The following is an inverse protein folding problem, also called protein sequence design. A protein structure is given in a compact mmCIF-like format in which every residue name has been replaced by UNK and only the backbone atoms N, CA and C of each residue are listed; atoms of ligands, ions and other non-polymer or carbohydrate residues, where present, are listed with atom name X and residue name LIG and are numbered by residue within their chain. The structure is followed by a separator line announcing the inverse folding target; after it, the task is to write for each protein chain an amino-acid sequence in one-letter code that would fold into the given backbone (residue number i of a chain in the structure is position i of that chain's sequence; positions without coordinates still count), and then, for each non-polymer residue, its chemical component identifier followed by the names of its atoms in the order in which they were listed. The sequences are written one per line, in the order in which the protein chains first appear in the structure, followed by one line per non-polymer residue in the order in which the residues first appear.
data_IF_553924472275
#
_entry.id   IF_553924472275
#
_cell.length_a   1.000
_cell.length_b   1.000
_cell.length_c   1.000
_cell.angle_alpha   90.00
_cell.angle_beta   90.00
_cell.angle_gamma   90.00
#
_symmetry.space_group_name_H-M   'P 1'
#
loop_
_entity.id
_entity.type
_entity.pdbx_description
1 polymer ?
#
# COMPACT_ATOMS: atom_id res chain seq x y z
N UNK A 1 3.71 33.86 -7.82
CA UNK A 1 3.68 32.34 -7.98
C UNK A 1 2.71 31.97 -6.84
N UNK A 2 1.62 31.15 -7.42
CA UNK A 2 0.98 29.53 -6.65
C UNK A 2 1.74 28.94 -6.65
N UNK A 3 1.95 28.48 -5.20
CA UNK A 3 2.84 26.80 -5.00
C UNK A 3 2.15 25.57 -5.60
N UNK A 4 2.87 24.63 -6.26
CA UNK A 4 2.38 23.76 -6.53
C UNK A 4 1.54 22.73 -5.68
N UNK A 5 0.28 22.54 -5.84
CA UNK A 5 -0.98 21.98 -5.04
C UNK A 5 -0.87 20.44 -5.25
N UNK A 6 -0.25 19.87 -4.64
CA UNK A 6 -0.05 17.71 -4.89
C UNK A 6 -1.50 17.50 -4.61
N UNK A 7 -1.82 16.85 -5.54
CA UNK A 7 -3.18 15.98 -4.78
C UNK A 7 -2.82 14.27 -4.42
N UNK A 8 -3.08 14.36 -3.19
CA UNK A 8 -2.64 13.01 -2.43
C UNK A 8 -4.02 12.70 -2.21
N UNK A 9 -4.26 11.13 -3.30
CA UNK A 9 -4.68 9.83 -2.94
C UNK A 9 -5.12 9.50 -1.64
N UNK A 10 -5.65 9.88 -0.55
CA UNK A 10 -6.28 8.83 0.73
C UNK A 10 -6.51 7.65 0.30
N UNK A 11 -5.83 6.34 0.10
CA UNK A 11 -6.18 5.25 0.45
C UNK A 11 -5.58 4.93 1.97
N UNK A 12 -6.88 4.62 3.01
CA UNK A 12 -6.91 4.40 4.13
C UNK A 12 -5.86 2.96 4.22
N UNK A 13 -5.08 2.95 4.83
CA UNK A 13 -4.45 1.90 5.92
C UNK A 13 -3.30 2.78 6.47
N UNK A 14 -3.19 2.89 7.55
CA UNK A 14 -1.71 3.66 8.88
C UNK A 14 -0.78 2.19 8.38
N UNK A 15 0.13 2.45 8.37
CA UNK A 15 1.65 1.35 8.62
C UNK A 15 1.27 1.05 10.42
N UNK A 16 1.71 -0.35 9.94
CA UNK A 16 1.81 -0.92 11.29
C UNK A 16 3.66 -0.64 11.02
N UNK A 17 4.35 -0.64 12.43
CA UNK A 17 5.52 0.01 12.36
C UNK A 17 6.72 -0.73 12.00
N UNK A 18 7.54 -0.35 11.08
CA UNK A 18 8.22 -1.28 10.53
C UNK A 18 9.11 -2.29 11.61
N UNK A 19 8.96 -3.21 11.20
CA UNK A 19 9.59 -4.60 12.21
C UNK A 19 10.83 -5.18 11.49
N UNK A 20 11.81 -5.30 12.36
CA UNK A 20 13.34 -5.40 11.86
C UNK A 20 13.10 -6.99 10.93
N UNK A 21 14.12 -7.32 10.21
CA UNK A 21 13.83 -8.87 9.77
C UNK A 21 14.58 -9.69 11.00
N UNK A 22 13.45 -10.84 11.21
CA UNK A 22 13.92 -11.93 11.68
C UNK A 22 14.72 -12.87 10.99
N UNK A 23 15.44 -13.07 11.02
CA UNK A 23 16.63 -14.04 10.17
C UNK A 23 15.95 -15.13 11.34
N UNK A 24 15.28 -16.48 10.50
CA UNK A 24 15.80 -17.40 11.43
C UNK A 24 15.62 -19.12 10.24
N UNK A 25 17.06 -18.99 10.85
CA UNK A 25 17.44 -20.64 10.52
C UNK A 25 17.98 -21.60 11.19
N UNK A 26 16.84 -22.97 11.46
CA UNK A 26 17.21 -23.61 11.54
C UNK A 26 18.53 -24.54 12.85
N UNK A 27 18.01 -25.52 13.98
CA UNK A 27 18.68 -26.92 14.73
C UNK A 27 19.05 -26.22 15.59
N UNK A 28 18.39 -27.21 17.22
CA UNK A 28 18.99 -27.04 18.31
C UNK A 28 20.67 -27.31 18.05
N UNK A 29 21.51 -26.18 18.70
CA UNK A 29 22.43 -26.78 19.04
C UNK A 29 22.69 -27.74 19.75
N UNK A 30 23.61 -28.82 19.67
CA UNK A 30 24.11 -29.83 20.84
C UNK A 30 25.11 -29.16 21.85
N UNK A 31 24.69 -28.89 22.84
CA UNK A 31 26.35 -28.38 23.52
C UNK A 31 27.24 -29.32 23.61
N UNK A 32 28.49 -29.40 23.30
CA UNK A 32 29.39 -30.54 23.20
C UNK A 32 29.64 -31.38 24.30
N UNK A 33 28.72 -31.50 25.29
CA UNK A 33 29.04 -32.80 26.69
C UNK A 33 27.75 -33.30 26.37
N UNK A 34 26.61 -33.32 25.42
CA UNK A 34 25.40 -34.35 25.18
C UNK A 34 24.57 -34.18 26.26
N UNK A 35 24.65 -32.59 26.83
CA UNK A 35 23.24 -32.45 27.43
C UNK A 35 22.61 -31.22 27.06
N UNK A 36 21.11 -31.52 27.16
CA UNK A 36 19.99 -30.90 26.64
C UNK A 36 19.68 -29.81 27.37
N UNK A 37 19.41 -27.96 27.09
CA UNK A 37 18.83 -27.46 27.77
C UNK A 37 17.31 -27.70 27.12
N UNK A 38 16.77 -28.06 28.20
CA UNK A 38 14.87 -28.21 28.50
C UNK A 38 14.25 -27.00 28.64
N UNK A 39 13.89 -25.67 28.04
CA UNK A 39 13.00 -24.84 28.35
C UNK A 39 12.08 -25.39 28.57
N UNK A 40 11.00 -24.76 30.03
CA UNK A 40 10.12 -24.98 30.54
C UNK A 40 9.01 -24.53 28.98
N UNK A 41 7.79 -24.82 29.22
CA UNK A 41 6.82 -24.73 28.44
C UNK A 41 6.79 -22.87 29.23
N UNK A 42 6.59 -22.43 30.06
CA UNK A 42 6.56 -21.20 30.65
C UNK A 42 7.45 -20.12 30.39
N UNK A 43 8.54 -20.84 30.37
CA UNK A 43 9.95 -19.65 29.84
C UNK A 43 9.76 -19.27 28.49
N UNK A 44 9.61 -20.21 28.01
CA UNK A 44 9.10 -19.95 25.99
C UNK A 44 8.35 -19.24 26.00
N UNK A 45 7.15 -19.29 26.67
CA UNK A 45 5.40 -18.47 26.24
C UNK A 45 6.27 -17.30 27.28
N UNK A 46 6.54 -17.31 27.96
CA UNK A 46 6.76 -15.74 28.70
C UNK A 46 7.94 -15.21 28.25
N UNK A 47 8.86 -15.81 27.52
CA UNK A 47 10.29 -14.99 27.09
C UNK A 47 10.77 -15.11 25.74
N UNK A 48 10.25 -15.76 25.14
CA UNK A 48 10.36 -16.37 23.92
C UNK A 48 9.41 -15.93 22.96
N UNK A 49 8.82 -16.99 23.21
CA UNK A 49 7.30 -16.62 22.09
C UNK A 49 6.34 -15.67 22.05
N UNK A 50 6.13 -15.25 23.32
CA UNK A 50 4.70 -14.70 23.96
C UNK A 50 5.23 -13.34 23.80
N UNK A 51 6.52 -12.30 23.89
CA UNK A 51 6.69 -10.76 23.45
C UNK A 51 6.31 -11.37 21.98
N UNK A 52 6.97 -12.02 21.23
CA UNK A 52 6.81 -11.93 19.60
C UNK A 52 5.31 -11.73 19.39
N UNK A 53 4.69 -13.17 20.01
CA UNK A 53 3.28 -13.13 19.43
C UNK A 53 2.15 -11.77 20.05
N UNK A 54 2.86 -11.22 21.40
CA UNK A 54 2.28 -10.02 21.36
C UNK A 54 1.98 -9.33 20.75
N UNK A 55 3.18 -8.64 20.20
CA UNK A 55 3.51 -7.69 19.33
C UNK A 55 2.61 -8.11 17.96
N UNK A 56 2.57 -9.31 17.53
CA UNK A 56 2.05 -9.73 16.06
C UNK A 56 0.32 -9.23 16.31
N UNK A 57 -0.06 -9.84 17.71
CA UNK A 57 -1.98 -9.50 17.90
C UNK A 57 -1.87 -7.90 18.17
N UNK A 58 -1.03 -7.45 18.68
CA UNK A 58 -1.23 -5.66 18.95
C UNK A 58 -1.23 -5.09 17.31
N UNK A 59 -0.45 -5.90 16.53
CA UNK A 59 -0.73 -5.15 15.16
C UNK A 59 -1.94 -5.60 14.34
N UNK A 60 -2.43 -6.99 14.54
CA UNK A 60 -3.61 -7.39 13.71
C UNK A 60 -4.17 -6.60 14.23
N UNK A 61 -4.73 -6.47 15.59
CA UNK A 61 -6.03 -5.60 16.28
C UNK A 61 -5.96 -4.51 15.88
N UNK A 62 -4.89 -3.66 15.76
CA UNK A 62 -5.14 -2.28 15.11
C UNK A 62 -5.35 -2.09 13.52
N UNK A 63 -4.85 -2.77 12.95
CA UNK A 63 -5.19 -3.23 11.66
C UNK A 63 -7.13 -3.44 11.60
N UNK A 64 -7.51 -4.25 12.63
CA UNK A 64 -8.88 -4.84 12.97
C UNK A 64 -9.75 -3.55 13.54
N UNK A 65 -9.04 -2.60 13.89
CA UNK A 65 -9.94 -1.27 14.53
C UNK A 65 -10.01 -0.33 13.34
N UNK A 66 -8.98 -0.21 12.88
CA UNK A 66 -9.11 0.99 11.93
C UNK A 66 -9.94 0.37 10.76
N UNK A 67 -10.14 -0.98 9.99
CA UNK A 67 -10.72 -1.30 9.02
C UNK A 67 -12.08 -0.97 9.43
N UNK A 68 -12.76 -1.20 11.21
CA UNK A 68 -13.82 -0.99 11.42
C UNK A 68 -14.15 0.19 11.79
N UNK A 69 -13.59 1.52 11.97
CA UNK A 69 -14.14 2.78 11.94
C UNK A 69 -13.69 2.96 10.45
N UNK A 70 -13.09 2.64 9.21
CA UNK A 70 -13.30 3.20 8.19
C UNK A 70 -14.61 2.36 7.65
N UNK A 71 -15.21 1.98 8.45
CA UNK A 71 -16.70 1.48 7.40
C UNK A 71 -16.51 0.12 6.94
N UNK A 72 -14.86 -0.70 7.17
CA UNK A 72 -14.78 -2.00 6.22
C UNK A 72 -14.22 -3.09 7.62
N UNK A 73 -15.15 -2.92 8.67
CA UNK A 73 -14.80 -4.13 9.11
C UNK A 73 -14.52 -5.65 9.36
N UNK A 74 -13.44 -6.43 9.32
CA UNK A 74 -12.93 -7.55 8.88
C UNK A 74 -14.35 -8.59 9.01
N UNK A 75 -14.23 -9.66 8.20
CA UNK A 75 -14.99 -10.56 8.65
C UNK A 75 -14.58 -11.76 9.07
N UNK A 76 -13.34 -12.45 8.49
CA UNK A 76 -12.52 -13.38 8.47
C UNK A 76 -11.14 -12.80 8.78
N UNK A 77 -10.07 -13.55 9.97
CA UNK A 77 -9.05 -13.64 9.57
C UNK A 77 -8.28 -14.91 9.46
N UNK A 78 -7.09 -14.76 8.52
CA UNK A 78 -6.30 -15.75 8.10
C UNK A 78 -4.91 -15.86 8.59
N UNK A 79 -4.73 -17.33 9.47
CA UNK A 79 -3.34 -17.10 9.83
C UNK A 79 -2.36 -18.38 9.28
N UNK A 80 -1.45 -17.45 9.07
CA UNK A 80 -0.54 -17.87 7.80
C UNK A 80 1.01 -17.52 7.78
N UNK A 81 2.29 -18.34 7.99
CA UNK A 81 3.56 -18.53 8.23
C UNK A 81 3.89 -19.07 8.66
N UNK A 82 4.97 -19.36 8.82
CA UNK A 82 5.88 -20.46 10.05
C UNK A 82 5.38 -20.59 11.42
N UNK A 83 5.43 -19.39 12.07
CA UNK A 83 4.73 -19.11 13.16
C UNK A 83 3.28 -19.51 13.63
N UNK A 84 2.69 -19.80 12.37
CA UNK A 84 0.98 -20.25 12.60
C UNK A 84 0.86 -21.47 12.81
N UNK A 85 1.77 -22.19 12.97
CA UNK A 85 1.16 -23.46 14.10
C UNK A 85 2.04 -23.41 15.41
N UNK A 86 2.00 -22.04 15.78
CA UNK A 86 1.87 -22.05 17.40
C UNK A 86 0.66 -22.09 18.32
N UNK A 87 0.78 -22.79 18.93
CA UNK A 87 -0.87 -22.78 19.95
C UNK A 87 -1.14 -21.63 20.84
N UNK A 88 0.13 -21.00 21.23
CA UNK A 88 -0.14 -19.71 21.96
C UNK A 88 -1.02 -18.42 20.84
N UNK A 89 -0.01 -18.59 19.40
CA UNK A 89 -0.71 -17.67 18.46
C UNK A 89 -1.85 -17.97 18.21
N UNK A 90 -2.35 -19.15 17.69
CA UNK A 90 -3.74 -19.64 17.53
C UNK A 90 -4.70 -19.17 18.52
N UNK A 91 -4.19 -19.35 20.18
CA UNK A 91 -5.37 -19.03 21.03
C UNK A 91 -5.22 -17.60 20.87
N UNK A 92 -4.22 -16.94 20.85
CA UNK A 92 -4.33 -15.32 21.09
C UNK A 92 -5.15 -14.25 19.80
N UNK A 93 -4.45 -15.49 18.61
CA UNK A 93 -5.78 -14.96 17.63
C UNK A 93 -7.06 -15.20 17.83
N UNK A 94 -7.22 -16.29 18.25
CA UNK A 94 -8.61 -16.91 18.21
C UNK A 94 -9.66 -16.00 19.30
N UNK A 95 -9.22 -15.22 20.46
CA UNK A 95 -9.65 -14.32 21.32
C UNK A 95 -9.71 -13.11 20.66
N UNK A 96 -8.67 -12.86 19.76
CA UNK A 96 -8.81 -11.63 19.26
C UNK A 96 -9.95 -11.59 17.40
N UNK A 97 -9.86 -12.48 17.24
CA UNK A 97 -10.39 -12.70 15.88
C UNK A 97 -12.23 -12.47 16.90
N UNK A 98 -12.60 -13.25 17.78
CA UNK A 98 -13.63 -13.27 18.58
C UNK A 98 -14.32 -11.94 19.01
N UNK A 99 -13.42 -10.57 19.54
CA UNK A 99 -13.83 -9.98 20.20
C UNK A 99 -13.71 -8.95 19.02
N UNK A 100 -13.69 -8.93 18.00
CA UNK A 100 -13.62 -8.35 16.54
C UNK A 100 -14.68 -8.46 15.74
N UNK A 101 -15.63 -10.19 15.49
CA UNK A 101 -16.67 -10.66 14.77
C UNK A 101 -16.17 -10.95 13.81
N UNK A 102 -14.60 -11.58 13.87
CA UNK A 102 -14.20 -12.13 12.74
C UNK A 102 -14.04 -13.39 12.93
N UNK A 103 -14.32 -14.64 11.70
CA UNK A 103 -13.87 -15.69 11.47
C UNK A 103 -12.53 -15.72 11.76
N UNK A 104 -11.74 -16.46 12.97
CA UNK A 104 -10.62 -17.18 12.18
C UNK A 104 -10.69 -18.25 11.57
N UNK A 105 -9.54 -18.35 10.57
CA UNK A 105 -9.16 -19.66 9.44
C UNK A 105 -8.05 -20.01 9.93
N UNK A 106 -7.83 -21.21 10.19
CA UNK A 106 -6.30 -21.98 9.81
C UNK A 106 -6.34 -22.96 8.68
N UNK A 107 -5.11 -22.89 8.46
CA UNK A 107 -4.81 -23.48 7.11
C UNK A 107 -3.99 -24.73 7.42
N UNK A 108 -4.26 -25.88 6.78
CA UNK A 108 -3.50 -26.91 7.07
C UNK A 108 -1.69 -27.25 6.85
N UNK A 109 -1.61 -26.01 6.20
CA UNK A 109 0.11 -25.87 5.81
C UNK A 109 0.13 -24.25 5.73
N UNK A 110 0.40 -23.75 6.82
CA UNK A 110 -0.06 -22.44 6.92
C UNK A 110 1.59 -21.57 6.64
N UNK A 111 2.98 -22.58 6.23
CA UNK A 111 3.88 -22.21 6.06
C UNK A 111 4.11 -21.97 4.21
N UNK A 112 3.00 -22.87 3.89
CA UNK A 112 3.25 -23.30 2.38
C UNK A 112 2.05 -22.24 2.06
N UNK A 113 1.35 -21.55 2.42
CA UNK A 113 -0.11 -20.63 2.62
C UNK A 113 0.41 -19.65 1.55
N UNK A 114 1.63 -18.66 1.43
CA UNK A 114 2.04 -17.49 0.71
C UNK A 114 2.10 -18.18 -0.92
N UNK A 115 3.01 -19.19 -0.75
CA UNK A 115 3.57 -19.84 -2.18
C UNK A 115 1.99 -20.21 -2.62
N UNK A 116 0.89 -21.30 -2.30
CA UNK A 116 -0.17 -21.50 -2.52
C UNK A 116 -0.82 -20.41 -3.51
N UNK A 117 -0.64 -19.07 -2.27
CA UNK A 117 -1.65 -18.19 -2.94
C UNK A 117 -0.82 -17.48 -4.01
N UNK A 118 0.50 -17.38 -4.38
CA UNK A 118 1.36 -16.75 -5.36
C UNK A 118 0.97 -17.40 -6.23
N UNK A 119 0.71 -19.15 -6.40
CA UNK A 119 0.42 -19.96 -7.66
C UNK A 119 -0.71 -19.74 -7.99
N UNK A 120 -1.58 -19.60 -7.20
CA UNK A 120 -3.61 -19.50 -7.56
C UNK A 120 -3.17 -18.04 -8.18
N UNK A 121 -2.75 -17.10 -7.62
CA UNK A 121 -2.45 -15.58 -7.82
C UNK A 121 -1.91 -15.77 -9.78
N UNK A 122 -1.37 -16.56 -9.35
CA UNK A 122 -0.08 -16.84 -11.18
C UNK A 122 -1.37 -17.29 -11.92
N UNK A 123 -2.43 -18.09 -11.72
CA UNK A 123 -3.38 -18.38 -12.63
C UNK A 123 -4.78 -17.69 -12.55
N UNK A 124 -5.03 -17.05 -11.36
CA UNK A 124 -6.26 -16.31 -12.03
C UNK A 124 -6.48 -15.00 -11.46
N UNK A 125 -5.53 -14.15 -11.79
CA UNK A 125 -5.11 -12.72 -11.07
C UNK A 125 -6.97 -11.82 -10.71
N UNK A 126 -7.56 -12.18 -11.92
CA UNK A 126 -9.08 -11.45 -11.56
C UNK A 126 -9.45 -11.88 -10.22
N UNK A 127 -9.16 -12.92 -9.35
CA UNK A 127 -9.86 -13.10 -8.34
C UNK A 127 -9.28 -12.38 -7.08
N UNK A 128 -8.16 -10.95 -7.20
CA UNK A 128 -7.98 -10.43 -6.20
C UNK A 128 -9.19 -8.93 -6.59
N UNK A 129 -9.71 -9.21 -5.55
CA UNK A 129 -10.75 -7.84 -5.56
C UNK A 129 -10.09 -6.32 -5.28
N UNK A 130 -9.30 -6.37 -4.31
CA UNK A 130 -8.34 -5.04 -3.93
C UNK A 130 -7.10 -5.52 -3.25
N UNK A 131 -6.33 -4.65 -3.57
CA UNK A 131 -4.96 -4.87 -2.13
C UNK A 131 -4.81 -3.32 -1.38
N UNK A 132 -4.49 -3.39 0.17
CA UNK A 132 -4.35 -2.48 0.82
C UNK A 132 -2.71 -2.28 0.46
N UNK A 133 -2.80 -0.99 0.52
CA UNK A 133 -1.18 0.08 0.17
C UNK A 133 -0.47 -0.16 1.33
N UNK A 134 0.61 0.14 1.26
CA UNK A 134 1.36 0.06 3.00
C UNK A 134 1.32 1.56 3.41
N UNK A 135 1.70 2.48 2.11
CA UNK A 135 1.57 4.46 2.11
C UNK A 135 0.35 4.58 1.37
N UNK A 136 0.11 6.24 1.68
CA UNK A 136 -0.95 7.24 1.29
C UNK A 136 0.20 7.58 -0.16
N UNK A 137 -0.60 7.35 -1.27
CA UNK A 137 -0.18 7.42 -2.72
C UNK A 137 -1.02 8.99 -3.18
N UNK A 138 0.25 9.56 -4.00
CA UNK A 138 -0.22 10.82 -4.80
C UNK A 138 0.08 11.50 -6.18
N UNK A 139 -0.37 12.09 -6.71
CA UNK A 139 0.11 12.53 -7.89
C UNK A 139 0.05 14.38 -7.95
N UNK A 140 1.31 14.54 -8.12
CA UNK A 140 1.22 15.95 -8.34
C UNK A 140 0.25 16.93 -9.49
N UNK A 141 -0.29 17.77 -9.25
CA UNK A 141 -1.49 18.12 -10.24
C UNK A 141 -0.86 19.41 -9.92
N UNK A 142 -0.83 20.80 -10.69
CA UNK A 142 -0.61 22.24 -11.13
C UNK A 142 -2.30 23.00 -10.80
N UNK A 143 -3.17 22.24 -10.76
CA UNK A 143 -4.83 22.66 -10.20
C UNK A 143 -4.80 23.34 -8.83
N UNK A 144 -5.90 24.14 -8.84
CA UNK A 144 -6.22 25.17 -7.40
C UNK A 144 -6.78 23.86 -6.67
N UNK A 145 -6.73 23.56 -5.72
CA UNK A 145 -7.73 22.31 -4.23
C UNK A 145 -8.78 22.83 -4.47
N UNK A 146 -9.82 22.38 -4.44
CA UNK A 146 -11.09 22.13 -4.43
C UNK A 146 -12.33 21.13 -3.30
N UNK A 147 -13.08 21.03 -3.33
CA UNK A 147 -13.84 19.85 -2.21
C UNK A 147 -13.87 18.55 -3.17
N UNK A 148 -13.74 19.04 -4.39
CA UNK A 148 -14.26 17.41 -5.62
C UNK A 148 -13.41 16.79 -5.56
N UNK A 149 -11.52 17.37 -5.27
CA UNK A 149 -10.76 16.76 -5.34
C UNK A 149 -10.38 16.01 -4.02
N UNK A 150 -11.04 16.41 -2.82
CA UNK A 150 -11.72 15.25 -1.77
C UNK A 150 -11.85 13.55 -1.94
N UNK A 151 -12.66 13.55 -3.20
CA UNK A 151 -13.34 12.47 -3.41
C UNK A 151 -12.30 11.52 -3.77
N UNK A 152 -11.59 10.89 -2.77
CA UNK A 152 -10.32 9.82 -3.16
C UNK A 152 -11.67 8.58 -3.50
N UNK A 153 -11.32 7.88 -4.97
CA UNK A 153 -11.83 7.01 -5.40
C UNK A 153 -12.11 5.79 -4.74
N UNK A 154 -12.23 5.65 -3.80
CA UNK A 154 -12.39 4.58 -2.55
C UNK A 154 -13.73 3.49 -2.99
N UNK A 155 -14.65 4.13 -3.72
CA UNK A 155 -15.46 2.94 -4.26
C UNK A 155 -14.83 2.12 -5.75
N UNK A 156 -13.88 2.39 -6.23
CA UNK A 156 -13.68 1.48 -7.16
C UNK A 156 -12.67 0.66 -7.04
N UNK A 157 -12.09 0.63 -5.77
CA UNK A 157 -11.11 0.02 -5.75
C UNK A 157 -9.52 0.26 -6.57
N UNK A 158 -9.74 1.06 -7.53
CA UNK A 158 -8.28 1.85 -8.05
C UNK A 158 -8.77 3.28 -8.11
N UNK A 159 -7.78 4.12 -7.90
CA UNK A 159 -8.03 5.51 -7.68
C UNK A 159 -7.42 5.88 -9.26
N UNK A 160 -8.26 7.14 -10.04
CA UNK A 160 -8.10 7.85 -11.47
C UNK A 160 -8.87 9.02 -11.13
N UNK A 161 -7.20 10.16 -11.27
CA UNK A 161 -7.89 11.39 -11.23
C UNK A 161 -7.43 12.14 -12.59
N UNK A 162 -8.51 12.90 -13.40
CA UNK A 162 -9.27 13.40 -14.46
C UNK A 162 -8.05 14.99 -14.13
N UNK A 163 -7.16 15.37 -14.54
CA UNK A 163 -6.48 16.47 -14.28
C UNK A 163 -7.19 17.29 -15.45
N UNK A 164 -8.03 18.03 -15.37
CA UNK A 164 -8.29 19.19 -15.57
C UNK A 164 -6.87 20.12 -15.36
N UNK A 165 -5.88 20.20 -15.57
CA UNK A 165 -5.21 20.93 -14.99
C UNK A 165 -4.35 22.07 -16.54
N UNK A 166 -3.49 23.25 -15.58
CA UNK A 166 -3.21 24.07 -16.25
C UNK A 166 -1.97 23.83 -17.38
N UNK A 167 -2.02 22.95 -18.66
CA UNK A 167 -1.28 23.57 -19.61
C UNK A 167 -0.78 24.54 -20.24
N UNK A 168 0.10 25.08 -20.01
CA UNK A 168 1.07 26.53 -19.73
C UNK A 168 0.95 26.22 -21.41
N UNK A 169 0.58 27.39 -22.33
CA UNK A 169 0.74 27.95 -23.68
C UNK A 169 2.08 27.54 -24.44
N UNK A 170 3.35 27.25 -23.44
CA UNK A 170 4.37 27.47 -24.01
C UNK A 170 4.73 25.74 -23.79
N UNK A 171 4.06 25.47 -23.03
CA UNK A 171 4.75 23.58 -23.15
C UNK A 171 4.32 22.91 -24.14
N UNK A 172 4.88 22.20 -24.49
CA UNK A 172 5.34 20.79 -25.74
C UNK A 172 4.99 19.05 -24.49
N UNK A 173 5.32 19.23 -23.25
CA UNK A 173 5.42 18.23 -22.24
C UNK A 173 5.22 18.22 -21.07
N UNK A 174 4.35 17.45 -20.73
CA UNK A 174 4.14 18.01 -19.33
C UNK A 174 4.22 16.42 -18.27
N UNK A 175 4.43 17.01 -17.12
CA UNK A 175 5.09 15.95 -16.10
C UNK A 175 4.45 15.48 -15.11
N UNK A 176 4.26 14.32 -14.72
CA UNK A 176 3.21 13.94 -13.59
C UNK A 176 4.06 13.28 -12.72
N UNK A 177 4.45 13.51 -11.80
CA UNK A 177 5.29 12.72 -10.42
C UNK A 177 4.16 12.01 -9.38
N UNK A 178 4.37 10.43 -9.04
CA UNK A 178 3.65 10.04 -8.45
C UNK A 178 4.94 10.33 -6.84
N UNK A 179 3.76 10.89 -5.56
CA UNK A 179 4.11 10.97 -4.36
C UNK A 179 3.59 9.69 -3.25
N UNK A 180 4.40 9.58 -2.44
CA UNK A 180 4.39 8.85 -1.19
C UNK A 180 4.68 9.00 -0.18
N UNK A 181 3.62 8.90 1.46
CA UNK A 181 4.11 9.23 2.34
C UNK A 181 3.13 8.36 3.53
N UNK A 182 3.87 8.63 4.83
CA UNK A 182 3.52 7.38 5.77
C UNK A 182 1.87 8.21 6.68
N UNK A 183 1.95 9.84 6.51
CA UNK A 183 0.51 10.39 6.86
C UNK A 183 -0.48 9.79 6.18
N UNK A 184 -1.78 9.21 6.70
CA UNK A 184 -2.86 8.91 5.91
C UNK A 184 -3.74 10.11 6.12
N UNK A 185 -3.33 11.29 6.30
CA UNK A 185 -3.55 12.57 6.62
C UNK A 185 -3.16 13.62 5.28
N UNK A 186 -2.22 13.20 4.64
CA UNK A 186 -1.66 14.09 4.01
C UNK A 186 -2.46 14.60 2.40
N UNK A 187 -2.78 16.04 2.26
CA UNK A 187 -3.41 16.48 1.31
C UNK A 187 -2.18 17.23 -0.12
N UNK A 188 -1.08 17.72 0.24
CA UNK A 188 -0.24 18.31 -0.08
C UNK A 188 1.36 18.56 -0.38
N UNK A 189 1.82 17.90 -1.37
CA UNK A 189 3.19 17.41 -2.01
C UNK A 189 4.27 18.05 -1.35
N UNK A 190 3.94 19.19 -0.04
CA UNK A 190 5.16 20.04 0.48
C UNK A 190 4.79 19.36 2.07
N UNK A 191 4.40 18.50 2.43
CA UNK A 191 4.10 18.22 3.83
C UNK A 191 4.85 17.32 4.46
N UNK A 192 5.41 17.44 5.65
CA UNK A 192 6.43 16.39 6.02
C UNK A 192 6.36 15.30 5.82
N UNK A 193 7.51 14.33 4.81
CA UNK A 193 7.48 13.10 4.81
C UNK A 193 7.25 12.48 3.65
N UNK A 194 6.76 13.14 2.65
CA UNK A 194 6.57 13.05 1.15
C UNK A 194 7.61 12.63 0.49
N UNK A 195 8.19 11.75 -0.32
CA UNK A 195 8.81 11.18 -1.13
C UNK A 195 8.53 10.86 -2.42
N UNK A 196 9.05 11.66 -3.61
CA UNK A 196 8.48 11.37 -5.25
C UNK A 196 9.11 10.04 -5.10
N UNK A 197 8.54 9.28 -5.74
CA UNK A 197 8.01 7.60 -6.11
C UNK A 197 8.34 7.58 -7.40
N UNK A 198 7.52 8.04 -8.47
CA UNK A 198 8.32 7.93 -9.83
C UNK A 198 7.59 9.35 -10.62
N UNK A 199 8.35 9.41 -11.59
CA UNK A 199 7.72 10.78 -12.59
C UNK A 199 7.73 10.29 -14.58
N UNK A 200 6.60 10.37 -14.73
CA UNK A 200 6.17 10.51 -16.43
C UNK A 200 6.06 11.18 -16.95
N UNK A 201 6.24 11.75 -18.08
CA UNK A 201 6.86 13.10 -18.95
C UNK A 201 5.28 12.57 -20.33
N UNK A 202 4.58 13.01 -20.72
CA UNK A 202 3.91 13.04 -21.27
C UNK A 202 3.79 14.32 -22.41
N UNK A 203 4.11 13.87 -23.70
CA UNK A 203 4.39 14.67 -25.05
C UNK A 203 2.67 14.81 -25.23
N UNK A 204 2.60 16.38 -25.61
CA UNK A 204 1.58 16.92 -26.12
C UNK A 204 1.79 17.30 -27.56
N UNK A 205 0.52 17.20 -28.37
CA UNK A 205 0.66 17.53 -30.19
C UNK A 205 1.29 18.54 -30.31
N UNK A 206 1.91 18.82 -31.41
CA UNK A 206 2.30 20.46 -31.44
C UNK A 206 1.27 21.36 -31.82
N UNK A 207 0.17 20.51 -32.43
CA UNK A 207 -1.40 21.53 -32.76
C UNK A 207 -2.20 21.72 -31.61
N UNK A 208 -1.82 20.97 -30.16
CA UNK A 208 -3.28 21.27 -29.26
C UNK A 208 -3.69 22.29 -29.32
N UNK A 209 -3.06 23.61 -29.31
CA UNK A 209 -3.24 24.71 -28.68
C UNK A 209 -4.67 25.67 -29.71
N UNK A 210 -4.65 24.60 -30.92
CA UNK A 210 -5.85 24.82 -32.08
C UNK A 210 -6.77 24.16 -31.90
N UNK A 211 -6.43 23.42 -31.55
CA UNK A 211 -7.79 22.19 -30.94
C UNK A 211 -8.51 22.88 -29.46
N UNK A 212 -8.62 23.56 -29.08
CA UNK A 212 -9.04 24.35 -27.66
C UNK A 212 -8.84 25.96 -27.76
N UNK A 213 -10.47 26.63 -27.13
CA UNK A 213 -10.25 27.84 -27.18
C UNK A 213 -10.25 28.44 -26.06
N UNK A 214 -9.55 27.46 -24.70
CA UNK A 214 -9.19 28.09 -23.42
C UNK A 214 -8.24 26.55 -23.05
N UNK A 215 -7.17 27.41 -22.58
CA UNK A 215 -5.86 26.24 -21.79
C UNK A 215 -7.16 25.02 -20.99
N UNK A 216 -7.71 25.76 -20.04
CA UNK A 216 -8.92 24.88 -19.06
C UNK A 216 -9.32 23.92 -20.12
N UNK A 217 -9.52 23.44 -21.47
CA UNK A 217 -10.64 22.52 -22.31
C UNK A 217 -9.37 21.93 -22.91
N UNK A 218 -8.51 21.94 -22.47
CA UNK A 218 -7.22 20.62 -23.04
C UNK A 218 -7.24 19.46 -21.57
N UNK A 219 -8.02 18.54 -22.03
CA UNK A 219 -7.94 17.51 -20.64
C UNK A 219 -7.40 16.35 -21.02
N UNK A 220 -6.15 15.98 -19.90
CA UNK A 220 -5.31 15.16 -19.16
C UNK A 220 -5.73 14.27 -18.04
N UNK A 221 -5.56 13.21 -18.02
CA UNK A 221 -5.87 12.34 -17.35
C UNK A 221 -4.24 11.64 -16.54
N UNK A 222 -4.83 11.47 -15.31
CA UNK A 222 -3.58 10.67 -14.13
C UNK A 222 -4.66 9.32 -13.30
N UNK A 223 -4.00 8.73 -14.15
CA UNK A 223 -4.76 7.48 -13.58
C UNK A 223 -3.50 6.45 -12.44
N UNK A 224 -3.36 6.54 -11.24
CA UNK A 224 -2.86 5.27 -10.43
C UNK A 224 -3.48 4.12 -10.72
N UNK A 225 -3.11 3.03 -10.64
CA UNK A 225 -3.33 1.78 -10.69
C UNK A 225 -2.30 0.91 -10.04
N UNK A 226 -3.23 0.53 -8.69
CA UNK A 226 -2.82 -0.66 -8.21
C UNK A 226 -2.39 -2.14 -8.56
N UNK A 227 -1.55 -2.52 -9.43
CA UNK A 227 -1.79 -3.53 -9.64
C UNK A 227 -1.12 -4.75 -9.16
N UNK A 228 -0.85 -6.01 -9.54
CA UNK A 228 -0.54 -7.16 -9.22
C UNK A 228 0.47 -6.75 -8.02
N UNK A 229 1.95 -6.66 -8.91
CA UNK A 229 3.19 -6.94 -8.16
C UNK A 229 3.98 -5.12 -8.72
N UNK A 230 3.32 -4.47 -8.83
CA UNK A 230 3.78 -3.04 -9.18
C UNK A 230 2.06 -1.93 -8.73
N UNK A 231 2.80 -0.93 -8.46
CA UNK A 231 2.28 0.24 -8.65
C UNK A 231 2.25 1.39 -9.94
N UNK A 232 1.27 1.23 -10.31
CA UNK A 232 1.53 1.99 -12.34
C UNK A 232 1.12 3.72 -12.44
N UNK A 233 1.55 4.73 -12.11
CA UNK A 233 1.29 6.02 -12.98
C UNK A 233 0.93 5.92 -14.44
N UNK A 234 -0.02 6.19 -14.73
CA UNK A 234 -0.39 6.73 -16.53
C UNK A 234 -1.26 7.42 -16.25
N UNK A 235 -0.01 8.79 -17.45
CA UNK A 235 -0.48 9.60 -18.14
C UNK A 235 -0.96 9.29 -19.37
N UNK A 236 -2.41 10.28 -19.36
CA UNK A 236 -3.20 10.10 -20.80
C UNK A 236 -3.54 11.61 -21.10
N UNK A 237 -3.44 11.69 -22.78
CA UNK A 237 -3.99 12.47 -23.25
C UNK A 237 -5.46 12.04 -23.77
N UNK A 238 -6.26 13.07 -23.39
CA UNK A 238 -7.71 12.45 -23.68
C UNK A 238 -8.26 12.80 -24.96
N UNK A 239 -7.63 13.56 -25.58
CA UNK A 239 -7.70 13.51 -26.91
C UNK A 239 -7.27 12.92 -28.00
N UNK A 240 -5.96 12.80 -27.99
CA UNK A 240 -4.97 11.46 -28.67
C UNK A 240 -5.19 10.59 -28.55
N UNK A 241 -5.66 10.27 -27.20
CA UNK A 241 -5.41 8.93 -26.80
C UNK A 241 -3.94 7.93 -26.61
N UNK A 242 -3.10 9.08 -26.78
CA UNK A 242 -1.50 8.96 -26.16
C UNK A 242 -1.37 8.70 -24.91
N UNK A 243 -0.58 7.56 -24.74
CA UNK A 243 -0.07 6.97 -22.79
C UNK A 243 0.89 6.87 -22.78
N UNK A 244 1.28 7.38 -21.85
CA UNK A 244 2.48 7.08 -20.83
C UNK A 244 2.44 6.80 -19.51
N UNK A 245 3.80 5.37 -19.34
CA UNK A 245 3.30 5.36 -17.95
C UNK A 245 4.42 4.71 -17.11
N UNK A 246 4.68 5.05 -15.97
CA UNK A 246 6.14 4.63 -15.26
C UNK A 246 5.41 3.36 -14.08
N UNK A 247 6.10 2.14 -13.54
CA UNK A 247 5.75 1.66 -12.95
C UNK A 247 6.85 1.53 -11.64
N UNK A 248 6.37 1.45 -10.33
CA UNK A 248 7.18 1.44 -9.03
C UNK A 248 6.98 -0.17 -8.50
N UNK A 249 8.13 -0.93 -7.88
CA UNK A 249 7.70 -1.87 -7.69
C UNK A 249 7.16 -1.43 -6.52
N UNK A 250 6.71 -2.53 -5.53
CA UNK A 250 6.30 -2.49 -4.00
C UNK A 250 7.43 -2.71 -2.61
N UNK A 251 8.40 -3.94 -3.33
CA UNK A 251 9.19 -4.07 -2.36
C UNK A 251 10.40 -3.13 -2.39
N UNK A 252 10.83 -1.85 -2.92
CA UNK A 252 11.25 -0.90 -3.15
C UNK A 252 10.72 0.17 -1.50
N UNK A 253 11.53 -0.29 -0.71
CA UNK A 253 10.70 0.58 0.61
C UNK A 253 10.92 2.18 0.01
N UNK A 254 9.69 2.82 -0.07
CA UNK A 254 9.92 4.26 -0.49
C UNK A 254 10.14 4.96 0.56
N UNK A 255 10.33 4.59 1.48
CA UNK A 255 10.52 5.44 2.90
C UNK A 255 12.37 5.56 3.00
N UNK A 256 13.14 4.99 2.11
CA UNK A 256 14.69 4.95 1.45
C UNK A 256 14.96 6.06 0.80
N UNK A 257 13.83 6.60 0.29
CA UNK A 257 14.14 7.67 -0.64
C UNK A 257 13.71 9.26 0.14
N UNK A 258 15.07 9.74 -0.45
CA UNK A 258 14.67 11.12 0.30
C UNK A 258 13.59 11.93 0.27
N UNK A 259 13.29 12.17 1.84
CA UNK A 259 12.17 13.47 1.64
C UNK A 259 12.15 14.41 0.85
N UNK A 260 11.36 15.24 0.26
CA UNK A 260 11.50 16.42 -0.11
C UNK A 260 10.95 17.62 -0.07
#
# INVERSE_FOLDING_TARGET
MSKPIGYIFRHLAKCAPASSPICASSSPLPLLDGSAIGWSEEVLEARVVGPVVGRIIATAEEVLREGARAGSAASKVLLTGGLAGSALLQRRAAAMAASHRAQLLLLRSPSASVVTGAVLFGQLPARVSARRCRLTYGVEIRATWSSTHEYSNRMRGYPAAILNDEVYRSQQRVTFRMYATESSAASYTAEPGMRKVAEVELELPADWRSKVQSRFDYKLEAELRFGATEITLLARDLQTRNAVAAKVSWTSDPVSLPAV
#
